data_IF_859455989564
#
_entry.id   IF_859455989564
#
_cell.length_a   1.000
_cell.length_b   1.000
_cell.length_c   1.000
_cell.angle_alpha   90.00
_cell.angle_beta   90.00
_cell.angle_gamma   90.00
#
_symmetry.space_group_name_H-M   'P 1'
#
loop_
_entity.id
_entity.type
_entity.pdbx_description
1 polymer ?
#
# COMPACT_ATOMS: atom_id res chain seq x y z
N UNK A 1 -11.71 11.18 -15.51
CA UNK A 1 -12.63 9.66 -14.58
C UNK A 1 -11.89 8.52 -15.35
N UNK A 2 -12.10 7.74 -16.33
CA UNK A 2 -11.75 6.94 -16.40
C UNK A 2 -9.94 6.45 -16.72
N UNK A 3 -9.47 7.92 -16.89
CA UNK A 3 -7.66 8.16 -16.76
C UNK A 3 -7.86 7.83 -14.92
N UNK A 4 -8.12 8.82 -14.31
CA UNK A 4 -8.22 9.30 -12.54
C UNK A 4 -8.53 7.75 -12.17
N UNK A 5 -9.62 6.44 -12.56
CA UNK A 5 -9.80 5.17 -12.25
C UNK A 5 -8.61 4.40 -12.43
N UNK A 6 -7.98 4.56 -13.63
CA UNK A 6 -6.73 3.70 -13.83
C UNK A 6 -5.49 4.50 -13.03
N UNK A 7 -5.27 5.74 -12.88
CA UNK A 7 -4.32 6.20 -12.01
C UNK A 7 -4.27 5.50 -10.56
N UNK A 8 -5.82 5.66 -9.96
CA UNK A 8 -5.76 5.38 -8.72
C UNK A 8 -5.94 3.39 -8.71
N UNK A 9 -6.11 2.63 -9.77
CA UNK A 9 -5.83 1.42 -9.63
C UNK A 9 -3.83 1.40 -9.38
N UNK A 10 -3.45 1.98 -10.30
CA UNK A 10 -1.72 1.76 -10.29
C UNK A 10 -1.59 1.71 -8.17
N UNK A 11 -1.96 3.40 -8.06
CA UNK A 11 -1.81 3.77 -7.21
C UNK A 11 -2.33 2.23 -5.61
N UNK A 12 -3.34 1.50 -5.52
CA UNK A 12 -3.33 0.77 -5.21
C UNK A 12 -2.98 -0.49 -5.21
N UNK A 13 -1.88 -0.64 -6.73
CA UNK A 13 -1.46 -1.48 -6.15
C UNK A 13 -0.01 -1.44 -5.91
N UNK A 14 0.65 -0.35 -5.40
CA UNK A 14 1.67 -0.07 -4.94
C UNK A 14 1.07 0.15 -3.19
N UNK A 15 0.17 0.58 -3.14
CA UNK A 15 -0.56 0.23 -1.51
C UNK A 15 -0.79 -1.05 -1.12
N UNK A 16 -1.30 -1.43 -1.70
CA UNK A 16 -1.29 -3.58 -1.69
C UNK A 16 0.39 -3.59 -1.15
N UNK A 17 1.28 -3.80 -1.68
CA UNK A 17 2.33 -3.71 -1.40
C UNK A 17 3.12 -3.52 -0.32
N UNK A 18 2.71 -1.96 0.47
CA UNK A 18 2.94 -1.36 1.36
C UNK A 18 1.95 -1.53 2.60
N UNK A 19 0.84 -2.42 2.36
CA UNK A 19 0.27 -2.84 3.70
C UNK A 19 0.46 -4.04 3.91
N UNK A 20 1.10 -4.87 2.68
CA UNK A 20 1.35 -6.25 3.09
C UNK A 20 2.89 -6.35 3.80
N UNK A 21 3.69 -5.19 3.35
CA UNK A 21 4.57 -5.16 3.84
C UNK A 21 4.88 -4.54 5.16
N UNK A 22 3.61 -3.64 6.00
CA UNK A 22 2.98 -3.25 6.87
C UNK A 22 2.63 -4.59 7.94
N UNK A 23 1.92 -5.40 7.16
CA UNK A 23 1.50 -6.39 8.04
C UNK A 23 2.39 -7.75 8.43
N UNK A 24 3.82 -7.43 7.66
CA UNK A 24 4.67 -8.60 8.43
C UNK A 24 5.55 -7.89 9.34
N UNK A 25 5.57 -6.68 9.06
CA UNK A 25 6.27 -6.26 9.95
C UNK A 25 5.89 -5.30 11.45
N UNK A 26 4.80 -4.98 11.30
CA UNK A 26 3.46 -4.24 11.97
C UNK A 26 3.03 -4.45 12.57
N UNK A 27 3.26 -5.59 12.96
CA UNK A 27 1.91 -6.93 14.12
C UNK A 27 2.52 -7.16 14.85
N UNK A 28 3.72 -5.80 16.10
CA UNK A 28 4.03 -6.60 17.43
C UNK A 28 3.51 -5.66 18.55
N UNK A 29 4.00 -5.35 19.65
CA UNK A 29 3.67 -4.98 20.68
C UNK A 29 4.76 -3.18 20.98
N UNK A 30 4.20 -2.49 21.03
CA UNK A 30 4.95 -1.36 20.54
C UNK A 30 5.82 -0.54 21.29
N UNK A 31 5.86 -1.67 22.82
CA UNK A 31 6.36 -1.18 24.08
C UNK A 31 7.33 -2.39 24.51
N UNK A 32 7.54 -3.28 23.38
CA UNK A 32 8.77 -4.10 24.08
C UNK A 32 10.30 -4.07 23.38
N UNK A 33 11.08 -4.69 23.45
CA UNK A 33 12.39 -4.20 23.40
C UNK A 33 12.49 -4.53 22.25
N UNK A 34 13.47 -3.51 21.85
CA UNK A 34 13.33 -3.41 20.09
C UNK A 34 14.31 -4.44 19.69
N UNK A 35 14.82 -5.50 20.50
CA UNK A 35 15.63 -6.93 20.10
C UNK A 35 14.67 -7.79 20.43
N UNK A 36 14.05 -8.02 20.92
CA UNK A 36 12.53 -8.89 20.76
C UNK A 36 11.20 -8.56 19.61
N UNK A 37 10.82 -7.41 19.77
CA UNK A 37 10.31 -6.85 18.46
C UNK A 37 11.04 -7.99 17.04
N UNK A 38 12.58 -7.40 16.91
CA UNK A 38 12.72 -7.71 15.51
C UNK A 38 13.17 -9.38 15.90
N UNK A 39 13.43 -9.97 16.86
CA UNK A 39 13.19 -11.50 16.69
C UNK A 39 11.97 -12.41 16.75
N UNK A 40 10.81 -11.17 17.24
CA UNK A 40 9.60 -11.87 17.07
C UNK A 40 9.24 -11.74 15.62
N UNK A 41 9.33 -10.43 14.93
CA UNK A 41 8.90 -10.28 13.37
C UNK A 41 9.92 -11.22 12.55
N UNK A 42 11.20 -11.75 12.85
CA UNK A 42 11.99 -12.29 11.90
C UNK A 42 11.14 -14.22 12.18
N UNK A 43 11.00 -14.15 13.21
CA UNK A 43 10.25 -15.56 13.08
C UNK A 43 8.74 -15.76 12.86
N UNK A 44 7.77 -14.68 12.43
CA UNK A 44 6.53 -14.12 12.19
C UNK A 44 6.74 -14.31 10.50
N UNK A 45 7.64 -13.62 9.94
CA UNK A 45 8.18 -13.32 8.70
C UNK A 45 8.44 -14.68 8.09
N UNK A 46 9.30 -15.52 8.85
CA UNK A 46 10.01 -16.99 7.96
C UNK A 46 8.42 -18.07 8.24
N UNK A 47 7.29 -17.56 9.23
CA UNK A 47 6.60 -18.82 9.54
C UNK A 47 5.19 -18.65 7.96
N UNK A 48 5.17 -16.98 8.06
CA UNK A 48 3.99 -16.46 6.94
C UNK A 48 5.03 -16.41 5.21
N UNK A 49 6.05 -16.63 5.12
CA UNK A 49 6.58 -16.31 3.84
C UNK A 49 7.85 -17.50 3.81
N UNK A 50 7.85 -18.83 4.05
CA UNK A 50 8.92 -19.81 4.12
C UNK A 50 9.82 -19.87 2.92
N UNK A 51 9.52 -19.25 2.13
CA UNK A 51 10.62 -19.18 0.83
C UNK A 51 11.38 -17.74 0.99
N UNK A 52 11.26 -17.27 1.51
CA UNK A 52 12.39 -15.87 1.81
C UNK A 52 13.12 -16.23 2.73
N UNK A 53 14.24 -15.20 2.18
CA UNK A 53 15.38 -15.46 3.42
C UNK A 53 15.43 -14.47 4.36
N UNK A 54 15.38 -14.75 5.65
CA UNK A 54 15.42 -13.57 7.07
C UNK A 54 16.37 -13.67 7.23
N UNK A 55 17.10 -12.61 7.45
CA UNK A 55 18.60 -12.10 8.17
C UNK A 55 18.65 -10.92 8.79
N UNK A 56 19.56 -10.63 10.27
CA UNK A 56 19.44 -9.65 11.02
C UNK A 56 20.93 -9.16 10.83
N UNK A 57 20.86 -7.97 10.37
CA UNK A 57 22.27 -7.51 10.16
C UNK A 57 22.90 -6.57 11.06
N UNK A 58 21.48 -6.94 12.54
CA UNK A 58 22.19 -5.98 14.06
C UNK A 58 21.01 -6.48 14.85
N UNK A 59 20.82 -6.17 15.92
CA UNK A 59 19.69 -6.25 17.00
C UNK A 59 18.57 -5.41 16.55
N UNK A 60 18.54 -4.44 16.38
CA UNK A 60 17.17 -3.80 15.88
C UNK A 60 17.15 -3.37 14.32
N UNK A 61 17.54 -4.55 13.50
CA UNK A 61 17.64 -4.55 12.15
C UNK A 61 17.37 -5.80 11.05
N UNK A 62 16.09 -5.97 10.56
CA UNK A 62 15.97 -7.24 9.56
C UNK A 62 15.46 -6.71 8.23
N UNK A 63 16.34 -7.90 7.32
CA UNK A 63 16.09 -7.88 6.10
C UNK A 63 15.82 -9.30 5.27
N UNK A 64 14.70 -8.73 5.04
CA UNK A 64 13.84 -10.03 4.34
C UNK A 64 14.46 -10.02 2.10
N UNK A 65 14.61 -11.25 2.02
CA UNK A 65 14.69 -11.18 0.34
C UNK A 65 13.59 -12.32 0.73
N UNK A 66 12.85 -11.73 -0.91
CA UNK A 66 11.61 -12.85 -0.94
C UNK A 66 11.82 -13.13 -2.53
N UNK A 67 12.59 -13.58 -2.71
CA UNK A 67 13.46 -14.71 -4.21
C UNK A 67 13.21 -13.68 -5.48
N UNK A 68 13.36 -14.13 -6.46
CA UNK A 68 13.80 -13.63 -7.76
C UNK A 68 12.23 -13.30 -8.20
N UNK A 69 11.87 -12.47 -9.27
CA UNK A 69 10.75 -12.22 -10.40
C UNK A 69 10.51 -13.66 -10.32
N UNK A 70 11.36 -14.05 -10.95
CA UNK A 70 11.11 -15.45 -11.85
C UNK A 70 10.10 -16.58 -10.66
N UNK A 71 10.82 -16.45 -9.58
CA UNK A 71 10.00 -17.15 -8.33
C UNK A 71 9.28 -16.46 -6.87
N UNK A 72 8.69 -15.69 -6.90
CA UNK A 72 8.48 -14.85 -5.87
C UNK A 72 7.55 -15.64 -4.98
N UNK A 73 7.88 -14.63 -3.62
CA UNK A 73 7.54 -15.57 -2.16
C UNK A 73 6.32 -15.19 -2.38
N UNK A 74 4.68 -15.95 -2.46
CA UNK A 74 3.94 -15.22 -2.11
C UNK A 74 3.12 -15.11 -1.05
N UNK A 75 2.77 -13.92 -0.49
CA UNK A 75 2.30 -13.33 0.91
C UNK A 75 0.73 -12.38 1.05
N UNK A 76 0.11 -12.99 1.67
CA UNK A 76 -1.33 -12.10 1.63
C UNK A 76 -1.87 -11.55 -0.21
N UNK A 77 -1.92 -12.65 -0.91
CA UNK A 77 -2.34 -13.21 -2.13
C UNK A 77 -1.50 -12.33 -3.01
N UNK A 78 0.11 -11.68 -2.71
CA UNK A 78 0.93 -11.01 -3.54
C UNK A 78 2.06 -12.24 -3.50
N UNK A 79 2.72 -12.05 -4.87
CA UNK A 79 3.86 -12.54 -5.36
C UNK A 79 5.01 -11.41 -5.23
N UNK A 80 5.58 -11.75 -3.88
CA UNK A 80 6.89 -10.64 -3.98
C UNK A 80 8.16 -10.79 -3.74
N UNK A 81 8.45 -10.08 -4.59
CA UNK A 81 10.22 -10.78 -4.95
C UNK A 81 11.21 -9.17 -4.65
N UNK A 82 12.91 -9.23 -4.49
CA UNK A 82 13.58 -8.64 -4.28
C UNK A 82 14.05 -8.61 -2.56
N UNK A 83 13.90 -7.34 -2.52
CA UNK A 83 14.37 -6.92 -0.90
C UNK A 83 13.82 -6.00 -0.02
N UNK A 84 13.23 -6.35 0.89
CA UNK A 84 12.83 -5.31 2.19
C UNK A 84 13.62 -5.45 3.58
N UNK A 85 14.03 -4.13 3.57
CA UNK A 85 15.04 -3.96 5.05
C UNK A 85 13.70 -3.15 6.10
N UNK A 86 14.39 -3.20 7.30
CA UNK A 86 13.28 -2.84 8.34
C UNK A 86 14.26 -2.37 9.60
N UNK A 87 14.36 -1.34 10.18
CA UNK A 87 14.81 -0.81 11.09
C UNK A 87 14.19 -0.51 12.67
N UNK A 88 13.83 -1.22 13.14
CA UNK A 88 13.49 -0.34 14.59
C UNK A 88 14.14 0.83 15.36
N UNK A 89 13.75 1.70 16.01
CA UNK A 89 13.90 2.75 16.67
C UNK A 89 13.62 2.91 17.50
N UNK A 90 13.50 3.84 18.83
CA UNK A 90 12.67 4.59 19.41
C UNK A 90 13.89 6.50 19.62
N UNK A 91 12.90 7.00 19.32
CA UNK A 91 13.55 8.37 18.87
C UNK A 91 13.21 9.16 20.08
N UNK A 92 14.13 10.10 20.98
CA UNK A 92 13.80 10.82 22.15
C UNK A 92 12.66 11.58 22.38
N UNK A 93 11.67 10.98 22.97
CA UNK A 93 9.99 11.93 23.24
C UNK A 93 9.08 11.35 22.24
N UNK A 94 9.39 9.89 21.76
CA UNK A 94 8.69 9.43 20.87
C UNK A 94 7.94 7.81 20.69
N UNK A 95 7.79 7.67 20.05
CA UNK A 95 7.04 6.02 20.23
C UNK A 95 7.97 5.57 19.54
N UNK A 96 7.43 3.87 19.53
CA UNK A 96 8.20 2.95 18.17
C UNK A 96 8.46 3.83 16.98
N UNK A 97 9.48 3.56 16.46
CA UNK A 97 9.78 3.82 14.78
C UNK A 97 10.12 2.82 13.86
N UNK A 98 8.96 2.06 12.72
CA UNK A 98 9.76 1.62 12.04
C UNK A 98 10.14 1.90 10.60
N UNK A 99 11.33 2.11 10.56
CA UNK A 99 11.89 2.80 9.07
C UNK A 99 12.01 1.41 8.25
N UNK A 100 11.08 1.50 6.98
CA UNK A 100 11.02 0.05 6.06
C UNK A 100 11.57 1.09 4.96
N UNK A 101 12.57 0.13 4.16
CA UNK A 101 13.33 0.13 2.91
C UNK A 101 12.98 -0.66 1.77
N UNK A 102 12.37 -0.22 0.80
CA UNK A 102 12.31 -0.85 -0.04
C UNK A 102 13.49 -1.11 -1.85
N UNK A 103 14.63 -2.22 -1.29
CA UNK A 103 15.69 -2.42 -2.35
C UNK A 103 15.04 -3.01 -3.06
N UNK A 104 14.85 -2.52 -4.75
CA UNK A 104 13.54 -2.84 -5.41
C UNK A 104 13.04 -4.12 -5.07
N UNK A 105 12.09 -3.96 -4.23
CA UNK A 105 10.86 -4.61 -3.92
C UNK A 105 9.56 -4.69 -5.10
N UNK A 106 9.00 -6.10 -5.46
CA UNK A 106 8.22 -5.74 -6.70
C UNK A 106 6.85 -6.84 -5.90
N UNK A 107 5.67 -6.23 -6.10
CA UNK A 107 4.37 -7.14 -5.74
C UNK A 107 3.63 -6.95 -7.46
N UNK A 108 3.73 -8.42 -7.96
CA UNK A 108 3.22 -8.33 -8.86
C UNK A 108 3.77 -7.95 -10.21
N UNK A 109 3.24 -7.18 -11.24
CA UNK A 109 3.71 -5.79 -12.01
C UNK A 109 4.12 -4.63 -11.51
N UNK A 110 3.90 -4.46 -10.22
CA UNK A 110 3.94 -2.93 -9.39
C UNK A 110 6.26 -3.40 -8.92
N UNK A 111 6.68 -2.43 -8.64
CA UNK A 111 7.92 -2.38 -8.12
C UNK A 111 8.30 -0.94 -7.64
N UNK A 112 8.33 -1.32 -6.16
CA UNK A 112 8.58 -0.04 -5.45
C UNK A 112 9.96 0.39 -4.93
N UNK A 113 10.34 1.09 -4.78
CA UNK A 113 11.96 2.20 -4.05
C UNK A 113 11.96 3.08 -3.65
N UNK A 114 12.46 3.09 -2.41
CA UNK A 114 12.34 4.44 -1.62
C UNK A 114 12.10 3.61 0.26
N UNK A 115 11.48 4.43 0.52
CA UNK A 115 11.05 3.85 1.76
C UNK A 115 9.82 4.32 2.53
N UNK A 116 8.92 3.86 3.93
CA UNK A 116 8.30 4.25 4.67
C UNK A 116 8.60 4.41 6.18
N UNK A 117 7.79 5.00 6.96
CA UNK A 117 8.31 5.11 7.89
C UNK A 117 6.47 4.69 9.09
N UNK A 118 6.68 3.81 9.88
CA UNK A 118 5.71 3.37 10.65
C UNK A 118 5.45 3.48 11.74
N UNK A 119 4.48 4.20 12.70
CA UNK A 119 4.36 4.28 13.51
C UNK A 119 2.93 4.03 14.56
N UNK A 120 3.50 3.59 15.78
CA UNK A 120 1.81 3.22 16.53
C UNK A 120 1.26 4.14 17.17
N UNK A 121 -0.21 4.44 17.72
CA UNK A 121 -0.54 4.97 18.24
C UNK A 121 -1.22 4.16 19.34
N UNK A 122 -1.43 4.46 20.25
CA UNK A 122 -2.55 3.80 21.80
C UNK A 122 -3.55 3.33 21.32
N UNK A 123 -4.27 3.65 20.82
CA UNK A 123 -5.49 3.19 20.36
C UNK A 123 -5.35 1.80 19.51
N UNK A 124 -4.06 1.51 18.75
CA UNK A 124 -3.32 0.04 18.13
C UNK A 124 -3.60 0.95 16.73
N UNK A 125 -3.91 1.87 16.14
CA UNK A 125 -3.71 2.58 14.93
C UNK A 125 -2.15 2.71 14.50
N UNK A 126 -1.94 3.03 13.46
CA UNK A 126 -0.68 3.23 12.77
C UNK A 126 -0.93 4.23 11.61
N UNK A 127 0.60 4.58 12.25
CA UNK A 127 0.68 6.13 10.71
C UNK A 127 1.70 5.36 10.09
N UNK A 128 1.60 5.77 8.66
CA UNK A 128 2.43 5.22 7.40
C UNK A 128 2.84 6.37 6.50
N UNK A 129 4.31 7.36 6.89
CA UNK A 129 4.77 7.81 6.01
C UNK A 129 5.48 7.30 4.89
N UNK A 130 4.72 7.76 3.96
CA UNK A 130 5.87 6.83 2.98
C UNK A 130 6.21 8.30 1.45
N UNK A 131 7.84 7.74 1.16
CA UNK A 131 8.45 8.22 -0.20
C UNK A 131 8.81 7.19 -0.86
N UNK A 132 8.45 6.83 -2.09
CA UNK A 132 8.79 5.77 -2.81
C UNK A 132 9.01 6.38 -4.26
N UNK A 133 9.66 5.73 -5.07
CA UNK A 133 9.35 5.65 -6.47
C UNK A 133 8.71 4.09 -6.84
N UNK A 134 7.89 4.51 -8.17
CA UNK A 134 6.76 3.45 -8.20
C UNK A 134 7.37 3.01 -10.25
N UNK A 135 7.20 1.55 -10.69
CA UNK A 135 7.13 1.38 -11.54
C UNK A 135 6.37 0.69 -11.57
N UNK A 136 4.77 1.10 -12.62
CA UNK A 136 3.29 0.25 -12.79
C UNK A 136 3.63 -0.36 -14.28
N UNK A 137 2.51 -0.81 -14.96
CA UNK A 137 2.11 -1.60 -16.00
C UNK A 137 2.30 -0.32 -17.04
N UNK A 138 1.60 1.20 -16.77
CA UNK A 138 1.17 2.27 -17.27
C UNK A 138 2.23 3.28 -17.40
N UNK A 139 2.88 3.25 -16.39
CA UNK A 139 3.80 4.36 -16.02
C UNK A 139 5.11 3.64 -15.25
N UNK A 140 6.40 4.46 -15.77
CA UNK A 140 7.41 4.15 -14.69
C UNK A 140 8.09 5.73 -13.65
N UNK A 141 8.43 5.54 -12.84
CA UNK A 141 9.53 6.25 -12.32
C UNK A 141 8.64 7.39 -11.82
N UNK A 142 7.53 6.91 -10.82
CA UNK A 142 6.80 7.62 -10.66
C UNK A 142 7.07 7.98 -9.28
N UNK A 143 7.02 8.95 -8.75
CA UNK A 143 7.42 9.44 -7.29
C UNK A 143 6.05 9.70 -6.50
N UNK A 144 6.08 9.15 -5.55
CA UNK A 144 4.70 8.83 -4.60
C UNK A 144 5.14 9.68 -2.80
N UNK A 145 4.15 9.94 -2.44
CA UNK A 145 4.74 10.92 -1.67
C UNK A 145 3.08 10.42 -0.62
N UNK A 146 3.11 9.71 0.96
CA UNK A 146 1.90 9.53 1.78
C UNK A 146 2.12 9.91 3.01
N UNK A 147 0.58 9.69 3.63
CA UNK A 147 0.98 10.23 5.12
C UNK A 147 -0.73 9.49 5.09
N UNK A 148 -1.00 7.88 5.91
CA UNK A 148 -1.61 7.51 6.07
C UNK A 148 -1.83 7.23 7.33
N UNK A 149 -3.00 6.97 7.65
CA UNK A 149 -3.64 6.33 9.08
C UNK A 149 -4.16 4.59 8.75
N UNK A 150 -4.03 3.68 9.02
CA UNK A 150 -4.03 2.43 9.37
C UNK A 150 -4.83 2.15 10.42
N UNK A 151 -5.69 1.56 10.57
CA UNK A 151 -6.50 0.67 11.68
C UNK A 151 -7.19 -0.11 10.83
N UNK A 152 -7.01 -1.58 11.61
CA UNK A 152 -8.57 -2.68 11.73
C UNK A 152 -10.14 -2.54 12.22
N UNK A 153 -10.64 -2.86 10.82
CA UNK A 153 -11.71 -2.98 10.97
C UNK A 153 -12.49 -4.33 10.47
N UNK A 154 -12.58 -5.49 11.37
CA UNK A 154 -13.02 -6.41 11.07
C UNK A 154 -11.44 -7.45 10.15
N UNK A 155 -11.81 -8.28 9.63
CA UNK A 155 -11.15 -8.76 8.46
C UNK A 155 -10.41 -7.36 7.70
N UNK A 156 -11.10 -6.42 7.60
CA UNK A 156 -10.11 -5.22 6.69
C UNK A 156 -9.64 -4.80 7.42
N UNK A 157 -8.68 -3.69 6.23
CA UNK A 157 -7.05 -2.83 6.77
C UNK A 157 -8.26 -1.28 5.95
N UNK A 158 -8.38 -0.56 7.25
CA UNK A 158 -9.23 0.78 6.63
C UNK A 158 -7.92 1.83 6.67
N UNK A 159 -8.36 2.26 5.26
CA UNK A 159 -6.99 3.42 5.00
C UNK A 159 -7.26 5.51 5.13
N UNK A 160 -7.09 5.54 5.60
CA UNK A 160 -7.45 7.28 6.07
C UNK A 160 -6.24 8.03 5.64
N UNK A 161 -6.16 9.48 4.97
CA UNK A 161 -5.04 9.69 4.92
C UNK A 161 -5.06 10.78 3.49
N UNK A 162 -3.91 10.81 3.02
CA UNK A 162 -3.72 11.48 1.67
C UNK A 162 -2.54 10.63 1.05
N UNK A 163 -2.53 10.73 -0.41
CA UNK A 163 -1.29 10.06 -1.32
C UNK A 163 -1.46 11.31 -2.26
N UNK A 164 -0.01 11.38 -3.06
CA UNK A 164 0.47 12.56 -4.40
C UNK A 164 1.22 11.43 -4.92
N UNK A 165 1.38 11.57 -6.06
CA UNK A 165 2.18 11.12 -7.53
C UNK A 165 2.11 12.03 -8.60
N UNK A 166 3.41 12.03 -9.27
CA UNK A 166 3.55 12.68 -10.34
C UNK A 166 3.99 12.08 -11.85
N UNK A 167 2.93 12.46 -12.34
CA UNK A 167 3.28 11.79 -13.72
C UNK A 167 3.92 12.36 -14.58
N UNK A 168 3.22 11.81 -16.01
CA UNK A 168 4.17 13.32 -17.18
C UNK A 168 2.81 13.66 -17.64
N UNK A 169 1.54 13.64 -16.94
CA UNK A 169 0.75 14.60 -16.93
C UNK A 169 0.29 15.25 -16.22
N UNK A 170 0.86 15.40 -14.84
CA UNK A 170 1.31 16.44 -13.93
C UNK A 170 1.29 16.03 -12.75
N UNK A 171 0.89 16.47 -11.87
CA UNK A 171 0.69 16.19 -9.96
C UNK A 171 -0.57 15.74 -10.14
N UNK A 172 -1.07 14.39 -9.54
CA UNK A 172 -2.46 14.01 -8.64
C UNK A 172 -1.98 13.76 -7.44
N UNK A 173 -3.64 13.71 -6.84
CA UNK A 173 -3.22 14.30 -5.22
C UNK A 173 -4.63 13.53 -4.84
N UNK A 174 -4.99 12.49 -3.87
CA UNK A 174 -5.91 11.48 -3.47
C UNK A 174 -6.04 11.66 -1.81
N UNK A 175 -7.06 12.74 -1.55
CA UNK A 175 -7.64 12.13 -0.23
C UNK A 175 -8.24 11.29 0.02
N UNK A 176 -8.12 10.35 0.97
CA UNK A 176 -8.42 8.84 0.89
C UNK A 176 -9.37 8.67 2.47
N UNK A 177 -10.53 8.20 2.18
CA UNK A 177 -11.44 8.53 3.28
C UNK A 177 -12.08 7.18 3.62
N UNK A 178 -11.78 6.90 4.56
CA UNK A 178 -12.08 5.04 4.95
C UNK A 178 -12.05 4.27 4.08
N UNK A 179 -11.07 3.83 3.03
CA UNK A 179 -11.00 2.96 1.99
C UNK A 179 -11.08 1.30 3.06
N UNK A 180 -11.56 0.55 2.72
CA UNK A 180 -11.86 -0.74 3.06
C UNK A 180 -10.97 -1.27 2.01
N UNK A 181 -9.88 -2.27 2.18
CA UNK A 181 -9.21 -2.97 1.49
C UNK A 181 -9.20 -4.35 2.24
N UNK A 182 -9.27 -5.72 1.56
CA UNK A 182 -8.97 -6.97 2.53
C UNK A 182 -7.25 -6.93 1.79
N UNK A 183 -6.99 -8.13 2.66
CA UNK A 183 -5.66 -8.50 3.00
C UNK A 183 -5.20 -9.09 0.92
N UNK A 184 -4.33 -8.10 0.56
CA UNK A 184 -3.81 -8.38 -1.15
C UNK A 184 -4.52 -7.84 -1.49
N UNK A 185 -5.93 -7.24 -1.59
CA UNK A 185 -6.10 -6.73 -2.49
C UNK A 185 -5.65 -5.45 -3.18
N UNK A 186 -6.01 -4.82 -4.04
CA UNK A 186 -5.36 -3.78 -4.26
C UNK A 186 -6.50 -2.41 -4.86
N UNK A 187 -7.99 -3.06 -4.86
CA UNK A 187 -8.97 -2.50 -4.88
C UNK A 187 -9.94 -2.37 -4.05
N UNK A 188 -9.97 -1.21 -3.27
CA UNK A 188 -11.07 -0.91 -1.62
C UNK A 188 -12.19 -1.47 -2.24
N UNK A 189 -13.09 -2.31 -1.39
CA UNK A 189 -14.22 -2.61 -1.66
C UNK A 189 -14.95 -1.83 -0.76
N UNK A 190 -15.49 -0.85 0.00
CA UNK A 190 -15.91 0.32 0.00
C UNK A 190 -15.37 1.61 0.46
N UNK A 191 -15.51 2.74 0.93
CA UNK A 191 -14.79 3.85 0.95
C UNK A 191 -14.52 4.94 -0.19
N UNK A 192 -14.32 6.21 -0.15
CA UNK A 192 -14.41 7.28 -0.81
C UNK A 192 -12.72 7.50 -1.27
N UNK A 193 -12.41 7.96 -2.46
CA UNK A 193 -11.46 8.49 -2.42
C UNK A 193 -11.63 10.21 -3.46
N UNK A 194 -11.34 11.23 -3.25
CA UNK A 194 -11.28 12.84 -4.12
C UNK A 194 -9.89 12.45 -4.60
N UNK A 195 -9.77 12.91 -5.79
CA UNK A 195 -8.55 12.54 -6.39
C UNK A 195 -8.86 13.84 -7.28
N UNK A 196 -7.91 14.63 -7.16
CA UNK A 196 -7.20 16.10 -7.87
C UNK A 196 -6.19 15.87 -8.53
N UNK A 197 -6.74 16.24 -10.12
CA UNK A 197 -5.81 16.02 -11.20
C UNK A 197 -5.36 16.64 -11.72
N UNK A 198 -4.47 16.83 -12.58
CA UNK A 198 -3.43 17.85 -13.09
C UNK A 198 -4.58 19.04 -14.00
N UNK A 199 -5.51 18.61 -14.21
CA UNK A 199 -6.58 19.80 -15.19
C UNK A 199 -7.11 20.65 -14.44
N UNK A 200 -6.96 20.24 -13.29
CA UNK A 200 -7.89 21.34 -11.84
C UNK A 200 -8.86 20.78 -11.85
N UNK A 201 -9.08 19.24 -11.69
CA UNK A 201 -10.39 19.42 -11.20
C UNK A 201 -10.36 17.84 -10.34
N UNK A 202 -11.25 17.94 -9.59
CA UNK A 202 -11.49 16.98 -8.30
C UNK A 202 -12.23 15.57 -8.96
N UNK A 203 -11.87 14.67 -8.99
CA UNK A 203 -13.16 13.45 -8.97
C UNK A 203 -13.20 12.73 -7.80
N UNK A 204 -14.44 12.55 -7.81
CA UNK A 204 -14.89 11.14 -6.76
C UNK A 204 -14.66 10.19 -6.57
N UNK A 205 -14.04 9.06 -6.29
CA UNK A 205 -14.02 7.53 -6.82
C UNK A 205 -14.88 7.05 -5.35
N UNK A 206 -16.24 6.44 -5.55
CA UNK A 206 -17.24 5.74 -4.48
C UNK A 206 -17.10 4.38 -5.08
N UNK A 207 -16.14 3.80 -4.13
CA UNK A 207 -16.01 2.21 -4.51
C UNK A 207 -16.82 1.32 -3.31
N UNK A 208 -17.34 0.28 -4.30
CA UNK A 208 -18.34 -0.76 -3.63
C UNK A 208 -18.09 -2.44 -4.36
N UNK A 209 -17.73 -2.94 -3.46
CA UNK A 209 -17.53 -4.46 -4.09
C UNK A 209 -18.87 -5.12 -4.13
N UNK A 210 -19.12 -5.85 -5.86
CA UNK A 210 -20.05 -6.47 -6.35
C UNK A 210 -19.18 -8.02 -6.51
N UNK A 211 -20.38 -9.43 -6.59
CA UNK A 211 -19.97 -10.13 -7.41
C UNK A 211 -19.57 -10.37 -8.55
N UNK A 212 -17.84 -10.03 -9.14
CA UNK A 212 -17.57 -10.04 -9.99
C UNK A 212 -16.57 -8.82 -10.51
N UNK A 213 -16.12 -8.03 -9.71
CA UNK A 213 -14.81 -7.23 -9.32
C UNK A 213 -15.17 -5.96 -8.43
N UNK A 214 -14.24 -5.08 -8.55
CA UNK A 214 -14.26 -3.95 -7.98
C UNK A 214 -15.80 -2.60 -8.56
N UNK A 215 -16.38 -2.75 -8.42
CA UNK A 215 -16.93 -1.25 -8.91
C UNK A 215 -16.37 0.38 -8.81
N UNK A 216 -16.62 1.19 -9.12
CA UNK A 216 -16.22 2.52 -9.06
C UNK A 216 -17.26 3.64 -9.44
N UNK A 217 -17.88 4.44 -8.48
CA UNK A 217 -18.85 5.61 -9.33
C UNK A 217 -17.67 6.55 -9.30
N UNK A 218 -17.80 7.41 -10.36
CA UNK A 218 -16.71 8.22 -10.64
C UNK A 218 -17.49 9.43 -10.77
N UNK A 219 -17.56 10.44 -9.60
CA UNK A 219 -18.35 11.78 -10.14
C UNK A 219 -17.24 13.10 -9.85
N UNK A 220 -17.60 13.84 -10.78
CA UNK A 220 -17.01 15.51 -11.06
C UNK A 220 -16.39 15.43 -12.03
N UNK A 221 -16.90 14.66 -13.05
CA UNK A 221 -17.12 15.20 -14.47
C UNK A 221 -18.45 15.79 -15.30
N UNK A 222 -18.59 15.68 -15.93
CA UNK A 222 -19.88 16.26 -17.14
C UNK A 222 -20.95 15.43 -16.52
N UNK A 223 -20.65 14.29 -16.17
CA UNK A 223 -21.58 13.22 -15.47
C UNK A 223 -20.94 12.23 -14.84
N UNK A 224 -21.74 11.56 -14.19
CA UNK A 224 -21.43 10.59 -13.33
C UNK A 224 -21.05 9.29 -14.23
N UNK A 225 -20.19 8.56 -13.94
CA UNK A 225 -19.66 7.15 -14.60
C UNK A 225 -19.52 5.82 -13.76
N UNK A 226 -20.07 4.79 -14.17
CA UNK A 226 -19.72 3.70 -13.50
C UNK A 226 -18.93 2.93 -13.77
N UNK A 227 -17.65 2.36 -13.46
CA UNK A 227 -16.14 1.45 -13.49
C UNK A 227 -16.65 0.49 -13.07
N UNK A 228 -16.09 -0.50 -13.53
CA UNK A 228 -15.60 -1.91 -13.22
C UNK A 228 -14.37 -2.31 -13.76
N UNK A 229 -13.92 -2.39 -12.61
CA UNK A 229 -12.12 -3.01 -12.61
C UNK A 229 -12.08 -4.54 -12.04
N UNK A 230 -11.22 -5.05 -12.81
CA UNK A 230 -11.08 -6.30 -12.84
C UNK A 230 -10.05 -7.37 -12.24
N UNK A 231 -10.12 -8.39 -12.16
CA UNK A 231 -9.10 -8.78 -10.80
C UNK A 231 -7.45 -8.34 -11.66
N UNK A 232 -7.31 -8.23 -12.79
CA UNK A 232 -5.78 -7.45 -13.26
C UNK A 232 -6.32 -6.22 -13.27
N UNK A 233 -6.88 -5.34 -12.78
CA UNK A 233 -6.90 -4.22 -12.91
C UNK A 233 -7.40 -3.25 -14.42
N UNK A 234 -8.20 -4.12 -15.13
CA UNK A 234 -8.89 -3.48 -16.04
C UNK A 234 -9.60 -2.64 -15.85
N UNK A 235 -10.30 -1.44 -16.65
CA UNK A 235 -10.87 -0.33 -16.47
C UNK A 235 -11.56 -0.63 -17.46
N UNK A 236 -12.85 -0.95 -17.02
CA UNK A 236 -14.38 -0.79 -18.16
C UNK A 236 -15.24 0.15 -17.92
N UNK A 237 -15.26 0.77 -18.77
CA UNK A 237 -16.40 2.14 -18.40
C UNK A 237 -17.46 0.87 -19.02
N UNK A 238 -18.70 1.06 -18.18
CA UNK A 238 -20.40 0.32 -18.19
C UNK A 238 -21.16 1.74 -18.47
N UNK A 239 -20.76 2.89 -18.40
CA UNK A 239 -21.48 4.25 -18.42
C UNK A 239 -21.97 5.09 -17.66
N UNK A 240 -23.34 5.66 -17.73
CA UNK A 240 -23.66 6.42 -16.95
C UNK A 240 -23.97 5.60 -15.40
N UNK A 241 -23.93 6.51 -13.94
CA UNK A 241 -23.88 5.95 -13.01
C UNK A 241 -24.75 6.53 -11.78
#
# INVERSE_FOLDING_TARGET
MRQTVVEMVDQGRAMAIENAVVALVGSIDPDDGLADITDEVAADVAALTPCAVVSRPGAVALRVWFGSKDTPCPYAGIGLSGTMRVVYTRPDGQGLLASIYYEPLRGDATLLDGFSQLTWAADGSQRLITEIRVDTPTEREVEIQADRLLSRVDDALKVEGWRRWQTLMGRWEADLAGLLLAPGEFMPFAGLAAVDTPFNHTIVLDFTHEAGGAKVRANGGRRDRLFEVTDEGDVIDVGDG
#
